data_IF_807674951245
#
_entry.id   IF_807674951245
#
_cell.length_a   1.000
_cell.length_b   1.000
_cell.length_c   1.000
_cell.angle_alpha   90.00
_cell.angle_beta   90.00
_cell.angle_gamma   90.00
#
_symmetry.space_group_name_H-M   'P 1'
#
loop_
_entity.id
_entity.type
_entity.pdbx_description
1 polymer ?
#
# COMPACT_ATOMS: atom_id res chain seq x y z
N UNK A 1 15.97 -47.46 -0.90
CA UNK A 1 14.78 -46.48 -1.54
C UNK A 1 14.85 -45.93 -2.95
N UNK A 2 14.46 -46.26 -3.35
CA UNK A 2 14.37 -45.19 -5.39
C UNK A 2 13.72 -44.02 -5.45
N UNK A 3 14.72 -43.49 -5.61
CA UNK A 3 13.83 -41.54 -5.77
C UNK A 3 13.08 -42.09 -6.72
N UNK A 4 12.44 -41.10 -6.05
CA UNK A 4 10.79 -40.40 -6.49
C UNK A 4 10.78 -39.50 -7.98
N UNK A 5 10.02 -39.55 -8.64
CA UNK A 5 10.37 -38.12 -9.47
C UNK A 5 10.09 -37.37 -9.57
N UNK A 6 9.46 -36.97 -8.25
CA UNK A 6 9.68 -35.39 -7.32
C UNK A 6 10.77 -35.33 -7.48
N UNK A 7 11.59 -36.13 -6.65
CA UNK A 7 13.21 -35.19 -6.65
C UNK A 7 14.15 -35.01 -7.76
N UNK A 8 13.58 -35.77 -8.39
CA UNK A 8 14.21 -35.32 -10.19
C UNK A 8 13.87 -33.67 -10.52
N UNK A 9 12.84 -33.68 -10.45
CA UNK A 9 12.24 -32.93 -10.84
C UNK A 9 13.06 -31.32 -9.77
N UNK A 10 13.34 -31.35 -8.68
CA UNK A 10 13.80 -30.40 -7.76
C UNK A 10 15.18 -30.36 -8.19
N UNK A 11 15.88 -30.90 -8.92
CA UNK A 11 17.68 -31.18 -9.27
C UNK A 11 17.50 -30.26 -10.42
N UNK A 12 16.21 -30.35 -11.37
CA UNK A 12 16.41 -29.80 -12.72
C UNK A 12 16.76 -28.18 -13.06
N UNK A 13 16.33 -27.34 -11.68
CA UNK A 13 16.20 -25.89 -11.59
C UNK A 13 17.70 -25.57 -11.63
N UNK A 14 18.89 -26.01 -10.89
CA UNK A 14 20.07 -25.64 -11.20
C UNK A 14 21.03 -25.76 -12.14
N UNK A 15 20.77 -25.47 -13.36
CA UNK A 15 21.46 -24.87 -14.28
C UNK A 15 22.27 -23.62 -14.13
N UNK A 16 23.33 -23.29 -14.18
CA UNK A 16 23.74 -21.82 -14.62
C UNK A 16 23.77 -21.76 -16.12
N UNK A 17 22.50 -20.30 -16.09
CA UNK A 17 22.31 -20.13 -17.38
C UNK A 17 23.64 -19.21 -17.89
N UNK A 18 24.37 -21.00 -18.67
CA UNK A 18 25.15 -20.35 -19.53
C UNK A 18 25.52 -18.96 -20.71
N UNK A 19 25.61 -17.71 -20.82
CA UNK A 19 25.41 -16.90 -21.09
C UNK A 19 24.49 -17.24 -22.58
N UNK A 20 23.22 -17.65 -22.66
CA UNK A 20 22.82 -16.88 -23.86
C UNK A 20 22.73 -15.45 -24.25
N UNK A 21 23.76 -15.53 -25.15
CA UNK A 21 23.59 -14.05 -25.97
C UNK A 21 22.51 -14.15 -26.66
N UNK A 22 21.39 -12.64 -26.19
CA UNK A 22 20.78 -12.27 -27.39
C UNK A 22 20.53 -11.98 -28.26
N UNK A 23 19.35 -12.49 -29.60
CA UNK A 23 19.39 -11.91 -30.90
C UNK A 23 19.70 -10.10 -30.85
N UNK A 24 19.21 -9.67 -29.53
CA UNK A 24 19.39 -8.18 -29.75
C UNK A 24 20.92 -7.86 -29.50
N UNK A 25 21.11 -8.85 -28.88
CA UNK A 25 23.19 -8.47 -28.62
C UNK A 25 24.02 -9.18 -29.74
N UNK A 26 23.85 -10.00 -30.52
CA UNK A 26 23.95 -10.23 -31.77
C UNK A 26 23.95 -9.48 -32.64
N UNK A 27 22.52 -8.96 -32.84
CA UNK A 27 22.28 -7.78 -33.99
C UNK A 27 23.49 -6.31 -33.99
N UNK A 28 23.04 -5.88 -32.20
CA UNK A 28 24.32 -4.82 -31.80
C UNK A 28 25.64 -5.32 -32.25
N UNK A 29 26.01 -6.24 -31.84
CA UNK A 29 27.44 -6.64 -32.44
C UNK A 29 27.80 -6.64 -33.82
N UNK A 30 27.23 -7.47 -34.39
CA UNK A 30 26.87 -7.23 -36.04
C UNK A 30 26.78 -5.59 -36.31
N UNK A 31 26.06 -4.93 -36.52
CA UNK A 31 26.26 -3.22 -36.38
C UNK A 31 27.20 -2.66 -35.97
N UNK A 32 27.97 -3.07 -34.84
CA UNK A 32 28.79 -2.78 -34.73
C UNK A 32 30.16 -2.98 -35.12
N UNK A 33 30.09 -4.03 -35.60
CA UNK A 33 31.43 -4.70 -36.32
C UNK A 33 31.41 -4.13 -38.29
N UNK A 34 30.08 -3.98 -38.48
CA UNK A 34 30.37 -3.50 -39.95
C UNK A 34 30.22 -2.12 -40.15
N UNK A 35 30.13 -1.29 -38.93
CA UNK A 35 30.61 0.54 -38.75
C UNK A 35 31.58 0.22 -38.59
N UNK A 36 32.35 -0.28 -37.74
CA UNK A 36 33.81 -0.57 -37.76
C UNK A 36 34.89 -0.52 -39.30
N UNK A 37 34.31 -1.52 -39.46
CA UNK A 37 34.36 -2.31 -41.27
C UNK A 37 34.71 -0.84 -41.97
N UNK A 38 33.42 -0.10 -42.07
CA UNK A 38 33.16 1.33 -42.94
C UNK A 38 34.04 2.28 -42.70
N UNK A 39 34.49 2.34 -41.14
CA UNK A 39 35.32 3.64 -40.48
C UNK A 39 36.06 2.93 -41.41
N UNK A 40 37.27 1.77 -40.85
CA UNK A 40 38.48 1.07 -41.34
C UNK A 40 38.71 1.95 -42.66
N UNK A 41 37.78 1.39 -43.70
CA UNK A 41 37.19 1.73 -45.03
C UNK A 41 37.18 2.68 -45.57
N UNK A 42 37.03 3.69 -44.93
CA UNK A 42 36.83 5.54 -45.12
C UNK A 42 38.24 5.47 -44.90
N UNK A 43 38.95 5.51 -43.92
CA UNK A 43 40.00 5.68 -43.43
C UNK A 43 41.15 5.02 -44.28
N UNK A 44 41.03 4.48 -45.23
CA UNK A 44 41.70 3.32 -46.13
C UNK A 44 41.40 3.98 -47.59
N UNK A 45 40.52 4.95 -48.12
CA UNK A 45 40.25 5.48 -49.01
C UNK A 45 40.29 6.93 -49.33
N UNK A 46 40.53 7.77 -48.06
CA UNK A 46 40.77 9.20 -47.96
C UNK A 46 42.24 9.26 -48.04
N UNK A 47 43.06 10.42 -48.99
CA UNK A 47 44.40 10.07 -49.34
C UNK A 47 44.44 11.34 -47.91
N UNK A 48 45.32 11.34 -47.22
CA UNK A 48 46.06 11.82 -46.00
C UNK A 48 46.93 13.17 -46.62
N UNK A 49 46.31 13.70 -47.20
CA UNK A 49 47.32 15.20 -47.37
C UNK A 49 47.38 15.73 -45.89
N UNK A 50 48.88 15.20 -45.78
CA UNK A 50 49.78 15.76 -44.51
C UNK A 50 50.16 16.99 -44.96
N UNK A 51 49.61 18.26 -45.04
CA UNK A 51 50.23 19.31 -44.69
C UNK A 51 50.62 20.00 -43.52
N UNK A 52 51.76 19.64 -42.78
CA UNK A 52 52.37 20.51 -41.78
C UNK A 52 52.10 19.77 -40.86
N UNK A 53 54.04 19.12 -39.74
CA UNK A 53 54.02 17.83 -39.02
C UNK A 53 53.70 18.26 -37.82
N UNK A 54 52.64 19.34 -37.59
CA UNK A 54 51.51 19.11 -36.13
C UNK A 54 50.85 18.42 -36.19
N UNK A 55 50.50 17.79 -34.53
CA UNK A 55 49.41 16.76 -34.78
C UNK A 55 48.00 17.71 -34.59
N UNK A 56 47.46 17.18 -36.04
CA UNK A 56 46.14 18.30 -35.61
C UNK A 56 45.07 17.36 -34.62
N UNK A 57 44.91 18.00 -33.92
CA UNK A 57 44.29 17.39 -32.31
C UNK A 57 42.93 17.55 -32.58
N UNK A 58 42.21 18.98 -33.48
CA UNK A 58 40.92 18.64 -33.84
C UNK A 58 40.49 17.68 -34.84
N UNK A 59 41.29 17.67 -36.10
CA UNK A 59 41.04 16.02 -36.59
C UNK A 59 41.13 15.13 -36.22
N UNK A 60 41.62 14.66 -35.00
CA UNK A 60 41.71 13.78 -34.06
C UNK A 60 40.80 13.66 -33.16
N UNK A 61 39.99 14.79 -33.06
CA UNK A 61 38.74 14.59 -32.18
C UNK A 61 37.46 14.57 -32.59
N UNK A 62 37.48 15.16 -34.52
CA UNK A 62 36.28 15.24 -34.80
C UNK A 62 36.48 13.51 -35.56
N UNK A 63 37.09 12.89 -35.93
CA UNK A 63 37.78 11.61 -36.19
C UNK A 63 36.76 10.62 -35.25
N UNK A 64 37.51 10.68 -33.66
CA UNK A 64 36.76 10.03 -32.51
C UNK A 64 35.47 10.18 -32.74
N UNK A 65 34.93 11.43 -32.91
CA UNK A 65 33.33 11.74 -32.14
C UNK A 65 32.22 11.06 -33.92
N UNK A 66 33.34 10.76 -34.16
CA UNK A 66 32.69 10.06 -35.81
C UNK A 66 32.76 8.95 -35.62
N UNK A 67 33.42 8.00 -34.81
CA UNK A 67 33.52 6.48 -35.20
C UNK A 67 32.81 6.54 -33.60
N UNK A 68 32.80 7.16 -32.36
CA UNK A 68 32.06 6.50 -31.46
C UNK A 68 30.87 7.37 -31.51
N UNK A 69 30.26 7.96 -31.70
CA UNK A 69 29.02 8.90 -31.36
C UNK A 69 28.01 7.90 -32.40
N UNK A 70 28.36 6.95 -33.60
CA UNK A 70 27.02 6.10 -33.82
C UNK A 70 26.98 4.92 -33.18
N UNK A 71 28.11 4.54 -32.95
CA UNK A 71 28.05 3.34 -31.41
C UNK A 71 27.55 3.26 -30.27
N UNK A 72 27.35 4.35 -29.62
CA UNK A 72 26.30 5.03 -28.66
C UNK A 72 24.93 5.48 -29.05
N UNK A 73 24.67 5.65 -30.18
CA UNK A 73 23.38 5.62 -30.63
C UNK A 73 23.15 4.60 -30.52
N UNK A 74 23.57 3.25 -31.39
CA UNK A 74 23.04 2.11 -31.37
C UNK A 74 23.67 1.21 -30.37
N UNK A 75 24.02 1.58 -29.34
CA UNK A 75 23.80 0.78 -28.06
C UNK A 75 22.51 1.20 -26.77
N UNK A 76 22.32 2.72 -27.31
CA UNK A 76 21.23 3.50 -26.49
C UNK A 76 19.70 3.02 -26.91
N UNK A 77 19.69 2.45 -27.94
CA UNK A 77 18.15 1.90 -28.83
C UNK A 77 18.78 0.23 -28.70
N UNK A 78 19.40 -0.06 -28.80
CA UNK A 78 19.75 -1.64 -27.98
C UNK A 78 19.62 -1.75 -26.56
N UNK A 79 19.00 -0.42 -25.54
CA UNK A 79 18.74 -1.01 -24.47
C UNK A 79 17.43 -0.71 -24.33
N UNK A 80 17.15 0.29 -24.64
CA UNK A 80 15.67 0.64 -24.72
C UNK A 80 14.51 -0.10 -25.73
N UNK A 81 15.21 -1.13 -26.38
CA UNK A 81 14.51 -2.26 -27.00
C UNK A 81 14.48 -3.67 -26.05
N UNK A 82 15.20 -3.58 -24.84
CA UNK A 82 14.99 -4.62 -23.62
C UNK A 82 14.34 -4.62 -22.91
N UNK A 83 14.22 -3.71 -22.45
CA UNK A 83 13.18 -2.79 -21.79
C UNK A 83 11.66 -3.01 -22.00
N UNK A 84 11.59 -2.41 -23.66
CA UNK A 84 10.27 -3.37 -23.83
C UNK A 84 9.94 -4.27 -24.59
N UNK A 85 10.67 -5.22 -24.02
CA UNK A 85 10.34 -6.81 -24.55
C UNK A 85 9.99 -7.11 -22.88
N UNK A 86 10.61 -7.04 -22.10
CA UNK A 86 9.99 -7.30 -20.86
C UNK A 86 8.46 -6.75 -20.37
N UNK A 87 8.17 -5.94 -20.75
CA UNK A 87 6.65 -5.56 -20.32
C UNK A 87 5.66 -6.01 -21.30
N UNK A 88 6.40 -6.28 -22.62
CA UNK A 88 5.33 -6.89 -23.59
C UNK A 88 4.96 -8.53 -23.21
N UNK A 89 6.01 -9.20 -23.09
CA UNK A 89 5.77 -10.55 -22.10
C UNK A 89 4.77 -10.81 -21.28
N UNK A 90 4.85 -9.60 -20.12
CA UNK A 90 4.16 -9.47 -19.00
C UNK A 90 2.60 -8.92 -19.57
N UNK A 91 2.39 -8.81 -20.85
CA UNK A 91 0.99 -7.71 -21.53
C UNK A 91 0.22 -9.03 -22.03
N UNK A 92 1.37 -9.70 -22.66
CA UNK A 92 0.61 -11.04 -23.61
C UNK A 92 0.37 -12.57 -22.63
N UNK A 93 1.00 -12.16 -21.86
CA UNK A 93 0.37 -13.29 -20.54
C UNK A 93 -0.82 -12.67 -19.53
N UNK A 94 -1.06 -11.45 -19.19
CA UNK A 94 -2.23 -10.91 -18.53
C UNK A 94 -3.45 -11.37 -19.89
N UNK A 95 -3.54 -10.75 -20.91
CA UNK A 95 -4.37 -10.35 -22.10
C UNK A 95 -4.38 -12.03 -22.51
N UNK A 96 -3.98 -13.19 -22.21
CA UNK A 96 -4.43 -14.53 -22.59
C UNK A 96 -5.13 -15.12 -21.41
N UNK A 97 -4.91 -14.54 -19.87
CA UNK A 97 -5.26 -14.76 -18.52
C UNK A 97 -7.35 -14.17 -18.90
N UNK A 98 -7.21 -13.00 -19.26
CA UNK A 98 -8.12 -12.43 -19.52
C UNK A 98 -9.59 -13.56 -20.74
N UNK A 99 -8.71 -13.53 -21.29
CA UNK A 99 -9.13 -14.31 -22.94
C UNK A 99 -9.29 -15.55 -22.44
N UNK A 100 -8.98 -16.56 -21.46
CA UNK A 100 -9.41 -17.20 -20.80
C UNK A 100 -10.18 -17.09 -19.58
N UNK A 101 -10.70 -16.69 -18.98
CA UNK A 101 -11.41 -15.90 -18.24
C UNK A 101 -12.72 -15.46 -18.90
N UNK A 102 -12.81 -14.91 -19.68
CA UNK A 102 -14.20 -14.54 -21.13
C UNK A 102 -14.73 -15.78 -21.34
N UNK A 103 -13.45 -16.49 -21.81
CA UNK A 103 -13.84 -18.07 -22.46
C UNK A 103 -15.20 -18.74 -21.46
N UNK A 104 -14.29 -18.72 -20.16
CA UNK A 104 -15.25 -19.22 -18.96
C UNK A 104 -16.27 -18.98 -19.05
N UNK A 105 -16.52 -17.74 -18.46
CA UNK A 105 -17.55 -16.59 -18.73
C UNK A 105 -18.70 -16.84 -19.35
N UNK A 106 -18.50 -16.84 -20.50
CA UNK A 106 -19.23 -17.03 -22.12
C UNK A 106 -19.95 -18.70 -21.61
N UNK A 107 -18.90 -19.58 -21.22
CA UNK A 107 -19.13 -20.66 -21.57
C UNK A 107 -19.97 -20.87 -20.08
N UNK A 108 -19.89 -20.74 -19.19
CA UNK A 108 -20.57 -20.92 -17.93
C UNK A 108 -21.95 -19.86 -17.78
N UNK A 109 -22.01 -19.22 -18.94
CA UNK A 109 -23.47 -18.10 -19.25
C UNK A 109 -23.91 -18.85 -20.37
N UNK A 110 -23.34 -19.86 -20.92
CA UNK A 110 -24.42 -20.16 -22.28
C UNK A 110 -24.21 -22.18 -21.28
N UNK A 111 -24.18 -22.35 -20.74
CA UNK A 111 -24.07 -24.05 -20.01
C UNK A 111 -25.03 -23.48 -18.75
N UNK A 112 -25.59 -21.95 -18.21
CA UNK A 112 -26.95 -21.66 -17.64
C UNK A 112 -27.74 -21.22 -18.57
N UNK A 113 -27.25 -21.33 -19.34
CA UNK A 113 -28.17 -20.50 -20.82
C UNK A 113 -29.36 -21.95 -21.31
N UNK A 114 -30.29 -22.24 -20.51
CA UNK A 114 -31.22 -23.50 -21.02
C UNK A 114 -32.12 -23.65 -19.71
N UNK A 115 -32.00 -23.10 -18.85
CA UNK A 115 -33.04 -23.49 -17.62
C UNK A 115 -32.60 -22.81 -16.11
N UNK A 116 -33.30 -21.74 -15.88
CA UNK A 116 -33.57 -21.56 -14.77
C UNK A 116 -32.67 -20.22 -13.76
N UNK A 117 -33.29 -18.63 -14.22
CA UNK A 117 -32.94 -17.99 -13.03
C UNK A 117 -34.81 -17.36 -12.90
N UNK A 118 -34.67 -17.66 -11.71
CA UNK A 118 -36.20 -17.30 -11.18
C UNK A 118 -36.53 -16.19 -11.34
N UNK A 119 -37.66 -15.39 -11.61
CA UNK A 119 -37.93 -14.42 -12.47
C UNK A 119 -38.56 -13.56 -10.84
N UNK A 120 -39.07 -13.98 -9.72
CA UNK A 120 -38.78 -13.28 -8.60
C UNK A 120 -37.46 -13.19 -7.60
N UNK A 121 -36.83 -13.25 -8.18
CA UNK A 121 -35.30 -12.38 -7.55
C UNK A 121 -35.07 -11.11 -8.30
N UNK A 122 -35.17 -10.99 -9.45
CA UNK A 122 -35.28 -9.91 -10.12
C UNK A 122 -36.70 -8.77 -10.08
N UNK A 123 -37.57 -9.18 -9.24
CA UNK A 123 -38.39 -8.61 -8.67
C UNK A 123 -38.21 -7.86 -7.08
N UNK A 124 -37.74 -8.93 -6.28
CA UNK A 124 -37.04 -8.75 -5.20
C UNK A 124 -36.08 -7.25 -5.02
N UNK A 125 -35.02 -7.28 -6.35
CA UNK A 125 -33.66 -6.35 -6.53
C UNK A 125 -34.64 -5.32 -6.62
N UNK A 126 -35.29 -5.44 -7.42
CA UNK A 126 -36.26 -3.94 -8.07
C UNK A 126 -37.07 -3.61 -6.93
N UNK A 127 -37.74 -4.64 -6.07
CA UNK A 127 -37.97 -3.60 -4.65
C UNK A 127 -37.08 -3.37 -4.00
N UNK A 128 -35.92 -3.76 -3.42
CA UNK A 128 -34.92 -3.45 -3.03
C UNK A 128 -34.21 -2.04 -3.36
N UNK A 129 -34.04 -1.92 -4.73
CA UNK A 129 -33.52 -0.42 -5.28
C UNK A 129 -34.76 0.98 -4.94
N UNK A 130 -36.08 0.48 -5.43
CA UNK A 130 -36.89 1.27 -5.10
C UNK A 130 -36.84 1.87 -3.73
N UNK A 131 -36.54 1.13 -2.60
CA UNK A 131 -36.69 1.04 -1.24
C UNK A 131 -35.65 2.07 -0.82
N UNK A 132 -34.50 1.36 -1.62
CA UNK A 132 -32.92 2.40 -1.35
C UNK A 132 -33.03 3.59 -1.93
N UNK A 133 -33.37 3.66 -3.29
CA UNK A 133 -33.96 5.58 -3.98
C UNK A 133 -35.14 6.18 -3.01
N UNK A 134 -36.25 5.59 -2.22
CA UNK A 134 -36.82 6.61 -1.44
C UNK A 134 -36.00 7.02 -0.14
N UNK A 135 -35.36 6.46 0.04
CA UNK A 135 -34.10 6.08 1.65
C UNK A 135 -33.46 7.67 1.22
N UNK A 136 -32.87 7.57 -0.12
CA UNK A 136 -32.36 8.82 -0.19
C UNK A 136 -32.72 10.24 -0.88
N UNK A 137 -34.11 10.14 -1.32
CA UNK A 137 -34.89 11.10 -1.28
C UNK A 137 -35.45 11.69 -0.14
N UNK A 138 -35.31 10.88 0.78
CA UNK A 138 -36.20 11.19 2.87
C UNK A 138 -34.63 12.01 3.08
N UNK A 139 -33.55 11.50 2.42
CA UNK A 139 -32.62 12.33 3.26
C UNK A 139 -32.23 13.67 2.82
N UNK A 140 -32.23 13.16 1.41
CA UNK A 140 -32.17 14.70 0.94
C UNK A 140 -33.19 15.91 1.09
N UNK A 141 -34.15 15.58 1.31
CA UNK A 141 -35.60 16.50 1.97
C UNK A 141 -35.18 16.97 3.24
N UNK A 142 -34.15 16.36 3.88
CA UNK A 142 -33.92 16.85 5.60
C UNK A 142 -32.87 17.52 5.49
N UNK A 143 -31.86 17.75 4.16
CA UNK A 143 -30.71 18.70 3.92
C UNK A 143 -30.60 20.06 3.71
N UNK A 144 -32.16 20.23 3.47
CA UNK A 144 -32.48 21.37 2.31
C UNK A 144 -32.96 22.37 3.36
N UNK A 145 -32.83 22.21 4.86
CA UNK A 145 -33.17 23.28 6.38
C UNK A 145 -32.01 24.02 5.92
N UNK A 146 -31.91 25.41 5.01
CA UNK A 146 -31.08 27.00 5.47
C UNK A 146 -31.14 27.54 6.30
N UNK A 147 -30.28 28.01 7.00
CA UNK A 147 -30.98 29.08 8.23
C UNK A 147 -30.61 30.25 7.21
N UNK A 148 -31.52 31.56 7.43
CA UNK A 148 -31.82 32.99 6.69
C UNK A 148 -30.80 33.49 7.46
N UNK A 149 -30.29 34.39 7.11
CA UNK A 149 -28.92 35.86 7.94
C UNK A 149 -30.77 36.95 7.85
N UNK A 150 -30.01 37.25 8.86
CA UNK A 150 -30.98 38.26 9.19
C UNK A 150 -29.72 39.04 9.82
N UNK A 151 -29.72 40.24 8.77
CA UNK A 151 -29.09 41.07 9.59
C UNK A 151 -29.69 41.97 9.98
N UNK A 152 -29.73 42.41 11.71
CA UNK A 152 -29.70 43.74 12.07
C UNK A 152 -28.67 44.37 12.32
N UNK A 153 -28.69 45.70 12.22
CA UNK A 153 -27.37 46.77 12.89
C UNK A 153 -28.19 47.49 13.73
N UNK A 154 -27.39 47.90 14.79
CA UNK A 154 -27.95 48.28 16.07
C UNK A 154 -26.75 49.15 16.78
N UNK A 155 -26.98 50.41 16.57
CA UNK A 155 -25.47 51.24 16.82
C UNK A 155 -24.68 51.72 18.27
N UNK A 156 -23.82 52.32 18.74
CA UNK A 156 -22.58 51.60 19.44
C UNK A 156 -22.75 52.76 20.71
N UNK A 157 -21.84 52.19 21.99
CA UNK A 157 -21.61 52.29 23.11
C UNK A 157 -22.32 52.99 24.07
N UNK A 158 -21.99 52.51 25.74
CA UNK A 158 -21.11 52.47 26.03
C UNK A 158 -19.66 51.32 26.82
N UNK A 159 -19.04 52.36 27.05
CA UNK A 159 -17.47 51.45 28.22
C UNK A 159 -17.46 50.64 29.54
N UNK A 160 -17.25 49.38 29.58
CA UNK A 160 -16.67 49.13 31.03
C UNK A 160 -15.83 49.48 32.06
N UNK A 161 -16.07 49.48 33.43
CA UNK A 161 -15.25 49.25 34.04
C UNK A 161 -14.61 47.88 34.34
N UNK A 162 -13.63 47.67 35.08
CA UNK A 162 -13.08 46.19 34.77
C UNK A 162 -13.98 45.63 36.77
N UNK A 163 -15.13 44.73 36.92
CA UNK A 163 -15.19 43.58 37.39
C UNK A 163 -14.70 42.58 37.23
N UNK A 164 -13.76 42.07 37.97
CA UNK A 164 -13.55 40.86 37.95
C UNK A 164 -14.93 39.79 38.49
N UNK A 165 -15.59 38.54 37.53
CA UNK A 165 -15.98 37.85 37.78
C UNK A 165 -16.41 37.08 36.05
N UNK A 166 -15.13 36.09 35.86
CA UNK A 166 -15.58 35.18 34.64
C UNK A 166 -16.98 34.46 35.25
N UNK A 167 -18.21 33.87 34.64
CA UNK A 167 -19.11 33.33 35.18
C UNK A 167 -18.27 31.84 34.15
N UNK A 168 -17.70 30.85 34.59
CA UNK A 168 -17.38 29.61 34.61
C UNK A 168 -18.35 29.23 33.24
N UNK A 169 -18.48 29.03 32.29
CA UNK A 169 -19.24 28.59 31.00
C UNK A 169 -19.61 27.14 31.83
N UNK A 170 -20.25 26.68 32.50
CA UNK A 170 -21.01 25.09 32.25
C UNK A 170 -21.71 24.81 30.99
N UNK A 171 -20.43 24.52 30.32
CA UNK A 171 -20.82 22.96 28.89
C UNK A 171 -21.70 22.32 29.84
N UNK A 172 -22.54 22.10 29.30
CA UNK A 172 -23.26 21.20 29.78
C UNK A 172 -22.83 19.85 28.90
N UNK A 173 -22.65 18.57 29.60
CA UNK A 173 -22.29 17.42 29.09
C UNK A 173 -22.62 17.37 27.18
N UNK A 174 -21.51 17.43 26.41
CA UNK A 174 -21.58 17.31 25.08
C UNK A 174 -22.23 16.21 24.89
N UNK A 175 -22.67 16.18 23.94
CA UNK A 175 -23.58 15.20 22.99
C UNK A 175 -22.91 13.97 22.86
N UNK A 176 -21.27 14.05 22.95
CA UNK A 176 -19.74 13.16 23.34
C UNK A 176 -19.86 12.55 24.20
N UNK A 177 -20.67 13.08 25.17
CA UNK A 177 -20.36 12.09 26.90
C UNK A 177 -21.47 11.63 26.83
N UNK A 178 -22.14 11.67 25.92
CA UNK A 178 -23.89 10.82 26.52
C UNK A 178 -23.84 9.11 25.49
N UNK A 179 -22.93 9.20 24.87
CA UNK A 179 -22.13 7.76 24.12
C UNK A 179 -21.47 7.08 25.30
N UNK A 180 -22.38 5.69 25.03
CA UNK A 180 -21.51 4.43 26.42
C UNK A 180 -20.36 4.56 25.75
N UNK A 181 -19.31 4.34 26.50
CA UNK A 181 -18.00 3.81 26.21
C UNK A 181 -17.85 2.92 25.40
N UNK A 182 -16.93 2.17 24.43
CA UNK A 182 -17.07 1.35 23.57
C UNK A 182 -16.75 -0.19 24.48
N UNK A 183 -17.30 -1.42 24.40
CA UNK A 183 -16.45 -2.51 24.99
C UNK A 183 -15.06 -3.06 24.65
N UNK A 184 -14.33 -3.08 25.37
CA UNK A 184 -13.05 -3.61 24.75
C UNK A 184 -12.64 -4.52 23.75
N UNK A 185 -13.82 -5.23 24.43
CA UNK A 185 -13.79 -7.16 23.72
C UNK A 185 -14.44 -6.13 22.00
N UNK A 186 -15.23 -5.34 21.71
CA UNK A 186 -15.37 -4.61 20.81
C UNK A 186 -14.85 -4.30 20.03
N UNK A 187 -13.79 -3.32 20.48
CA UNK A 187 -12.65 -2.79 20.29
C UNK A 187 -11.44 -3.38 19.49
N UNK A 188 -11.27 -4.42 20.54
CA UNK A 188 -10.47 -5.52 19.85
C UNK A 188 -11.00 -6.21 18.29
N UNK A 189 -12.06 -6.60 18.82
CA UNK A 189 -12.81 -7.45 17.72
C UNK A 189 -12.97 -6.58 16.86
N UNK A 190 -12.95 -4.91 16.46
CA UNK A 190 -13.02 -3.98 15.29
C UNK A 190 -11.43 -3.99 14.71
N UNK A 191 -10.65 -4.12 15.56
CA UNK A 191 -9.05 -3.87 15.06
C UNK A 191 -8.51 -4.96 14.64
N UNK A 192 -9.37 -6.26 14.66
CA UNK A 192 -9.06 -7.53 14.34
C UNK A 192 -9.15 -7.33 12.38
N UNK A 193 -10.44 -6.47 12.24
CA UNK A 193 -11.39 -6.21 11.05
C UNK A 193 -12.43 -7.69 10.70
N UNK A 194 -13.38 -7.55 10.15
CA UNK A 194 -13.96 -8.88 9.79
C UNK A 194 -13.51 -9.51 8.76
N UNK A 195 -13.02 -11.06 9.04
CA UNK A 195 -12.37 -11.90 8.11
C UNK A 195 -13.57 -12.03 6.64
N UNK A 196 -14.29 -12.28 7.03
CA UNK A 196 -15.01 -12.52 5.39
C UNK A 196 -16.81 -11.74 5.54
N UNK A 197 -17.02 -11.49 4.59
CA UNK A 197 -18.82 -11.16 4.33
C UNK A 197 -19.95 -11.37 5.03
N UNK A 198 -19.23 -12.44 5.70
CA UNK A 198 -20.80 -12.92 6.52
C UNK A 198 -19.94 -12.51 7.89
N UNK A 199 -18.80 -12.46 8.21
CA UNK A 199 -18.95 -12.15 9.83
C UNK A 199 -19.67 -11.15 10.58
N UNK A 200 -20.76 -11.39 10.52
CA UNK A 200 -21.93 -10.23 11.49
C UNK A 200 -21.36 -9.49 12.42
N UNK A 201 -20.60 -10.62 13.21
CA UNK A 201 -20.30 -10.06 14.55
C UNK A 201 -19.30 -9.42 14.60
N UNK A 202 -18.49 -9.97 13.81
CA UNK A 202 -16.82 -8.62 13.23
C UNK A 202 -17.71 -7.33 12.43
N UNK A 203 -18.67 -7.37 12.17
CA UNK A 203 -18.80 -5.80 11.39
C UNK A 203 -20.18 -5.05 12.38
N UNK A 204 -20.70 -5.79 13.27
CA UNK A 204 -21.44 -5.28 14.33
C UNK A 204 -20.32 -4.75 15.46
N UNK A 205 -19.34 -5.27 16.08
CA UNK A 205 -18.37 -4.75 16.47
C UNK A 205 -17.47 -3.54 15.93
N UNK A 206 -17.29 -3.44 14.56
CA UNK A 206 -17.10 -2.38 13.71
C UNK A 206 -17.97 -1.30 13.77
N UNK A 207 -19.05 -1.61 13.52
CA UNK A 207 -19.82 -0.12 13.69
C UNK A 207 -20.39 0.19 14.92
N UNK A 208 -20.18 -0.11 16.31
CA UNK A 208 -20.19 0.13 16.94
C UNK A 208 -18.66 0.81 17.84
N UNK A 209 -17.80 0.45 17.45
CA UNK A 209 -16.47 0.80 17.32
C UNK A 209 -16.52 2.89 16.58
N UNK A 210 -16.82 2.12 15.44
CA UNK A 210 -17.29 3.59 14.11
C UNK A 210 -17.73 4.85 15.29
N UNK A 211 -18.81 4.12 16.14
CA UNK A 211 -19.62 5.56 16.98
C UNK A 211 -18.57 6.30 17.72
N UNK A 212 -17.57 6.00 18.28
CA UNK A 212 -16.37 6.66 18.88
C UNK A 212 -15.65 7.70 18.37
N UNK A 213 -15.50 8.47 18.57
CA UNK A 213 -14.64 9.27 18.01
C UNK A 213 -13.00 8.94 17.51
N UNK A 214 -12.28 8.59 18.72
CA UNK A 214 -10.98 8.13 18.85
C UNK A 214 -10.81 6.71 18.23
N UNK A 215 -11.62 5.93 18.06
CA UNK A 215 -11.42 4.56 17.72
C UNK A 215 -11.79 4.37 16.39
N UNK A 216 -12.67 5.57 16.11
CA UNK A 216 -13.60 5.51 14.79
C UNK A 216 -11.93 5.89 13.70
N UNK A 217 -11.06 7.20 14.46
CA UNK A 217 -9.71 7.85 13.83
C UNK A 217 -8.50 6.67 14.18
N UNK A 218 -8.27 5.94 14.58
CA UNK A 218 -7.55 4.81 14.69
C UNK A 218 -7.57 3.46 13.14
N UNK A 219 -9.39 3.56 13.36
CA UNK A 219 -9.84 2.30 12.87
C UNK A 219 -9.03 2.95 11.28
N UNK A 220 -9.84 3.82 10.84
CA UNK A 220 -9.53 4.39 9.54
C UNK A 220 -7.61 4.44 9.41
N UNK A 221 -6.61 4.81 10.15
CA UNK A 221 -5.51 4.95 10.19
C UNK A 221 -5.11 3.46 9.79
N UNK A 222 -5.47 2.77 10.39
CA UNK A 222 -5.25 1.36 10.72
C UNK A 222 -5.69 0.47 9.13
N UNK A 223 -6.88 1.09 9.05
CA UNK A 223 -7.40 0.27 7.76
C UNK A 223 -6.58 1.42 6.03
N UNK A 224 -6.12 2.32 6.44
CA UNK A 224 -5.09 2.84 5.29
C UNK A 224 -4.18 2.18 5.49
N UNK A 225 -3.27 2.06 6.15
CA UNK A 225 -2.37 1.40 6.54
C UNK A 225 -1.89 -0.17 6.03
N UNK A 226 -3.01 -0.78 6.74
CA UNK A 226 -3.14 -2.15 5.68
C UNK A 226 -3.56 -2.07 4.30
N UNK A 227 -4.44 -0.98 4.07
CA UNK A 227 -4.52 -1.42 2.21
C UNK A 227 -2.93 -1.23 1.31
N UNK A 228 -2.01 -0.03 2.29
CA UNK A 228 -1.28 0.65 1.68
C UNK A 228 0.00 -0.87 1.51
N UNK A 229 0.08 -1.73 2.91
CA UNK A 229 0.85 -2.76 3.50
C UNK A 229 0.63 -3.64 2.02
N UNK A 230 -0.64 -4.22 1.82
CA UNK A 230 -1.27 -4.77 0.68
C UNK A 230 -0.84 -4.31 -0.71
N UNK A 231 -1.16 -3.46 -1.45
CA UNK A 231 -0.68 -3.09 -2.29
C UNK A 231 1.22 -3.45 -2.30
N UNK A 232 2.24 -3.61 -1.74
CA UNK A 232 3.48 -4.03 -1.86
C UNK A 232 3.16 -5.82 -1.52
N UNK A 233 1.66 -6.04 -1.71
CA UNK A 233 1.87 -7.46 -0.98
C UNK A 233 2.26 -8.31 0.31
N UNK A 234 1.82 -7.22 1.41
CA UNK A 234 2.50 -7.78 2.78
C UNK A 234 0.83 -7.66 3.25
N UNK A 235 0.69 -8.93 3.46
CA UNK A 235 -0.62 -9.73 4.48
C UNK A 235 0.12 -9.52 6.10
N UNK A 236 -1.04 -8.67 7.09
CA UNK A 236 -0.80 -9.22 8.32
C UNK A 236 -1.26 -10.69 8.45
N UNK A 237 -2.11 -11.06 8.03
CA UNK A 237 -2.33 -13.11 8.09
C UNK A 237 -0.99 -14.03 7.67
N UNK A 238 -0.33 -13.39 6.91
CA UNK A 238 0.64 -14.02 6.56
C UNK A 238 2.10 -13.93 7.65
N UNK A 239 1.89 -12.79 8.41
CA UNK A 239 2.78 -12.82 9.08
C UNK A 239 2.81 -14.02 10.87
N UNK A 240 4.00 -13.88 11.12
CA UNK A 240 4.15 -15.15 12.05
C UNK A 240 4.50 -14.33 13.10
N UNK A 241 4.40 -13.37 13.78
CA UNK A 241 4.71 -12.65 15.42
C UNK A 241 5.43 -13.43 16.10
N UNK A 242 6.04 -13.37 16.67
CA UNK A 242 6.66 -13.70 18.07
C UNK A 242 5.91 -13.12 19.25
N UNK A 243 5.14 -13.71 19.71
CA UNK A 243 4.12 -13.35 20.97
C UNK A 243 4.66 -12.88 22.06
N UNK A 244 4.75 -11.12 22.34
CA UNK A 244 5.03 -10.69 23.47
C UNK A 244 4.28 -10.88 24.58
N UNK A 245 5.02 -11.09 25.47
CA UNK A 245 3.88 -11.32 26.92
C UNK A 245 3.70 -9.85 27.18
N UNK A 246 2.04 -9.83 27.70
CA UNK A 246 1.36 -8.98 28.42
C UNK A 246 2.05 -7.39 28.51
N UNK A 247 2.96 -8.21 29.89
CA UNK A 247 3.99 -7.18 30.59
C UNK A 247 4.33 -6.15 29.88
N UNK A 248 5.02 -6.47 28.55
CA UNK A 248 6.01 -5.92 27.39
C UNK A 248 5.04 -4.54 27.05
N UNK A 249 3.65 -5.01 26.33
CA UNK A 249 3.01 -4.11 25.66
C UNK A 249 2.47 -3.12 26.84
N UNK A 250 2.49 -3.65 28.39
CA UNK A 250 1.67 -2.21 29.30
C UNK A 250 2.95 -1.46 29.34
N UNK A 251 4.49 -1.78 29.92
CA UNK A 251 5.76 -1.10 29.89
C UNK A 251 6.01 -0.24 28.57
N UNK A 252 5.51 -0.94 27.46
CA UNK A 252 5.13 -0.10 25.77
C UNK A 252 4.13 1.31 26.63
N UNK A 253 3.27 1.13 27.04
CA UNK A 253 1.99 2.02 27.34
C UNK A 253 2.47 2.99 28.25
N UNK A 254 3.30 2.84 29.50
CA UNK A 254 3.82 3.83 30.23
C UNK A 254 4.72 4.46 29.60
N UNK A 255 5.15 4.54 28.03
CA UNK A 255 6.61 4.84 27.50
C UNK A 255 7.45 4.35 27.72
N UNK A 256 7.84 3.35 28.32
CA UNK A 256 9.12 2.41 28.31
C UNK A 256 9.73 2.27 26.76
N UNK A 257 10.59 2.31 26.58
CA UNK A 257 11.37 2.35 25.28
C UNK A 257 12.85 1.54 25.52
N UNK A 258 13.08 1.42 24.35
CA UNK A 258 14.63 0.54 23.63
C UNK A 258 14.67 -0.89 24.42
N UNK A 259 15.35 -1.33 24.72
CA UNK A 259 15.52 -3.24 25.05
C UNK A 259 14.60 -3.91 25.96
N UNK A 260 13.85 -2.44 27.09
CA UNK A 260 12.94 -3.09 27.86
C UNK A 260 11.40 -3.76 27.15
N UNK A 261 11.33 -3.04 25.99
CA UNK A 261 10.22 -3.29 25.17
C UNK A 261 10.48 -3.99 23.79
N UNK A 262 11.73 -4.22 23.41
CA UNK A 262 12.46 -4.54 22.03
C UNK A 262 11.70 -6.11 21.49
N UNK A 263 11.36 -6.69 22.53
CA UNK A 263 10.69 -8.16 21.99
C UNK A 263 9.22 -8.04 21.99
N UNK A 264 8.69 -6.35 21.88
CA UNK A 264 7.38 -6.08 21.15
C UNK A 264 7.71 -6.23 19.56
N UNK A 265 8.46 -6.17 18.84
CA UNK A 265 8.99 -6.31 18.10
C UNK A 265 9.20 -7.41 16.92
N UNK A 266 7.59 -8.44 17.26
CA UNK A 266 7.77 -9.78 17.09
C UNK A 266 7.60 -10.32 16.07
N UNK A 267 7.79 -9.65 14.65
CA UNK A 267 7.64 -9.72 12.92
C UNK A 267 9.36 -9.74 13.06
N UNK A 268 9.93 -11.17 12.32
CA UNK A 268 10.73 -10.96 11.67
C UNK A 268 10.92 -11.40 10.63
N UNK A 269 10.09 -11.48 9.68
CA UNK A 269 9.77 -11.92 8.59
C UNK A 269 11.06 -10.63 7.68
N UNK A 270 11.91 -11.08 6.82
CA UNK A 270 12.96 -10.40 6.66
C UNK A 270 12.79 -9.48 5.18
N UNK A 271 11.74 -10.25 3.95
CA UNK A 271 11.12 -9.88 3.07
C UNK A 271 10.43 -8.61 3.62
N UNK A 272 9.24 -8.88 3.94
CA UNK A 272 8.58 -7.79 4.69
C UNK A 272 8.63 -6.43 5.23
N UNK A 273 9.91 -7.19 6.32
CA UNK A 273 10.62 -5.55 7.05
C UNK A 273 11.41 -5.11 6.08
N UNK A 274 12.03 -5.54 5.03
CA UNK A 274 13.27 -4.98 3.66
C UNK A 274 11.53 -4.17 2.74
N UNK A 275 10.56 -4.47 2.91
CA UNK A 275 9.70 -3.92 1.64
C UNK A 275 9.40 -2.51 2.23
N UNK A 276 8.77 -2.94 3.73
CA UNK A 276 8.33 -1.62 4.12
C UNK A 276 9.01 -0.31 4.36
N UNK A 277 10.53 -0.81 4.89
CA UNK A 277 11.39 0.15 4.93
C UNK A 277 12.06 0.71 3.76
N UNK A 278 11.81 0.00 2.55
CA UNK A 278 12.11 0.34 1.26
C UNK A 278 10.72 1.41 0.78
N UNK A 279 9.74 1.33 1.35
CA UNK A 279 8.75 2.05 0.92
C UNK A 279 8.34 3.29 1.79
N UNK A 280 9.10 3.19 3.45
CA UNK A 280 8.97 4.07 4.27
C UNK A 280 9.71 5.30 3.74
N UNK A 281 11.07 4.59 2.63
CA UNK A 281 12.07 6.18 2.22
C UNK A 281 11.68 6.95 0.91
N UNK A 282 11.00 5.75 0.01
CA UNK A 282 10.63 5.86 -1.35
C UNK A 282 9.24 6.77 -1.12
N UNK A 283 8.53 6.25 -0.68
CA UNK A 283 6.85 7.01 -0.58
C UNK A 283 6.58 7.61 0.69
N UNK A 284 6.31 8.96 0.33
CA UNK A 284 6.04 9.95 1.34
C UNK A 284 4.52 9.85 2.02
N UNK A 285 3.74 9.32 0.90
CA UNK A 285 2.37 9.07 1.54
C UNK A 285 2.26 7.77 2.42
N UNK A 286 3.00 7.08 2.41
CA UNK A 286 2.98 5.54 2.79
C UNK A 286 3.72 5.95 4.48
N UNK A 287 5.08 7.39 4.29
CA UNK A 287 5.22 7.13 5.41
C UNK A 287 4.47 8.39 6.58
N UNK A 288 3.73 9.16 5.85
CA UNK A 288 2.99 9.83 6.37
C UNK A 288 1.80 8.85 7.51
N UNK A 289 1.19 8.24 6.61
CA UNK A 289 0.47 7.50 6.99
C UNK A 289 0.59 6.22 8.33
N UNK A 290 1.68 6.02 7.69
CA UNK A 290 2.42 4.88 9.19
C UNK A 290 2.91 5.83 10.28
N UNK A 291 3.40 7.15 10.07
CA UNK A 291 3.55 7.75 11.76
C UNK A 291 2.05 8.07 11.68
N UNK A 292 0.54 8.49 11.46
CA UNK A 292 -0.14 8.94 11.81
C UNK A 292 -0.82 7.77 12.45
N UNK A 293 -0.55 6.16 12.34
CA UNK A 293 -1.58 5.00 12.69
C UNK A 293 -0.83 4.89 13.76
N UNK A 294 0.57 5.09 13.93
CA UNK A 294 1.58 5.07 15.02
C UNK A 294 1.16 5.30 16.07
N UNK A 295 0.81 6.90 15.81
CA UNK A 295 0.57 7.92 17.28
C UNK A 295 -0.89 7.35 17.42
N UNK A 296 -1.84 6.72 16.81
CA UNK A 296 -3.16 6.98 17.10
C UNK A 296 -3.33 5.77 17.70
N UNK A 297 -2.18 4.23 17.18
CA UNK A 297 -2.39 3.09 17.86
C UNK A 297 -1.38 3.52 19.48
N UNK A 298 -0.50 4.63 20.10
CA UNK A 298 0.20 4.90 20.95
C UNK A 298 -1.26 5.44 21.98
N UNK A 299 -1.95 6.25 21.65
CA UNK A 299 -2.86 6.77 22.21
C UNK A 299 -4.10 5.82 22.63
N UNK A 300 -4.35 4.90 21.46
CA UNK A 300 -5.50 3.92 22.21
C UNK A 300 -4.67 3.14 22.94
N UNK A 301 -3.47 2.31 22.76
CA UNK A 301 -2.63 1.64 24.17
C UNK A 301 -2.70 2.45 25.10
N UNK A 302 -2.19 3.48 25.18
CA UNK A 302 -2.70 4.58 26.85
C UNK A 302 -3.83 4.57 27.63
N UNK A 303 -4.90 4.69 26.91
CA UNK A 303 -6.22 4.46 27.59
C UNK A 303 -6.74 3.50 27.17
N UNK A 304 -5.96 2.02 27.01
CA UNK A 304 -6.82 0.85 27.25
C UNK A 304 -6.11 -0.05 28.17
N UNK A 305 -4.89 0.24 28.77
CA UNK A 305 -3.94 -0.55 29.47
C UNK A 305 -4.28 -0.67 30.97
N UNK A 306 -4.99 0.71 31.08
CA UNK A 306 -4.84 0.79 32.59
C UNK A 306 -6.32 -0.23 33.32
N UNK A 307 -7.29 -0.70 32.39
CA UNK A 307 -8.29 -1.34 32.59
C UNK A 307 -8.10 -2.72 31.65
N UNK A 308 -7.32 -2.85 30.77
CA UNK A 308 -7.19 -4.26 30.80
C UNK A 308 -7.11 -5.41 30.92
N UNK A 309 -7.58 -6.24 30.72
CA UNK A 309 -6.44 -7.87 31.61
C UNK A 309 -5.77 -8.29 30.91
N UNK A 310 -4.77 -8.95 31.23
CA UNK A 310 -3.81 -10.05 30.39
C UNK A 310 -4.48 -10.58 29.09
N UNK A 311 -5.57 -11.19 29.18
CA UNK A 311 -6.20 -11.71 28.17
C UNK A 311 -6.65 -10.49 27.11
N UNK A 312 -7.02 -9.35 27.51
CA UNK A 312 -7.74 -8.45 26.58
C UNK A 312 -5.92 -7.62 25.67
N UNK A 313 -5.03 -7.78 26.51
CA UNK A 313 -3.57 -7.57 25.53
C UNK A 313 -3.66 -8.63 24.65
N UNK A 314 -3.26 -9.85 25.38
CA UNK A 314 -3.17 -10.90 24.35
C UNK A 314 -4.48 -10.96 22.79
N UNK A 315 -5.43 -10.45 23.56
CA UNK A 315 -5.81 -10.40 22.23
C UNK A 315 -5.81 -9.51 21.43
N UNK A 316 -5.80 -8.39 21.82
CA UNK A 316 -5.44 -7.16 21.13
C UNK A 316 -4.01 -7.50 20.16
N UNK A 317 -3.06 -7.46 21.02
CA UNK A 317 -1.81 -8.66 19.97
C UNK A 317 -1.66 -9.47 19.35
N UNK A 318 -2.77 -9.75 18.78
CA UNK A 318 -2.92 -10.93 17.74
C UNK A 318 -4.01 -10.35 16.46
N UNK A 319 -4.49 -8.82 16.75
CA UNK A 319 -5.14 -8.53 15.73
C UNK A 319 -4.38 -8.15 14.68
N UNK A 320 -4.93 -7.90 13.63
CA UNK A 320 -4.14 -7.43 12.44
C UNK A 320 -3.59 -5.68 12.33
N UNK A 321 -4.32 -5.27 13.05
CA UNK A 321 -3.92 -3.89 13.47
C UNK A 321 -2.85 -3.89 14.34
N UNK A 322 -2.38 -4.67 15.08
CA UNK A 322 -0.61 -4.80 16.23
C UNK A 322 -0.13 -5.55 15.41
N UNK A 323 -0.24 -6.56 14.60
CA UNK A 323 0.77 -7.08 13.77
C UNK A 323 0.98 -5.84 12.42
N UNK A 324 0.40 -5.39 12.62
CA UNK A 324 0.96 -3.90 11.61
C UNK A 324 1.96 -2.94 12.37
N UNK A 325 1.36 -1.98 13.19
CA UNK A 325 1.94 -1.81 14.79
C UNK A 325 3.04 -2.54 14.65
N UNK A 326 3.66 -3.70 15.03
CA UNK A 326 4.91 -4.23 14.97
C UNK A 326 5.41 -4.30 14.22
N UNK A 327 5.17 -4.33 13.01
CA UNK A 327 6.38 -4.42 11.36
C UNK A 327 6.25 -2.90 11.51
N UNK A 328 5.72 -2.03 11.52
CA UNK A 328 6.16 -0.24 11.32
C UNK A 328 6.99 0.08 12.27
N UNK A 329 6.95 -0.50 13.93
CA UNK A 329 7.53 0.05 15.02
C UNK A 329 8.90 -0.49 15.00
N UNK A 330 9.14 -1.85 14.42
CA UNK A 330 10.33 -2.25 14.23
C UNK A 330 10.78 -1.45 12.92
N UNK A 331 10.20 -0.93 12.05
CA UNK A 331 10.90 -0.41 10.66
C UNK A 331 11.50 0.92 10.96
N UNK A 332 10.56 1.58 11.84
CA UNK A 332 10.83 3.14 12.32
C UNK A 332 11.75 2.88 13.58
N UNK A 333 12.22 2.05 14.15
CA UNK A 333 13.20 1.92 15.28
C UNK A 333 12.37 1.73 16.59
N UNK A 334 10.98 1.86 16.56
CA UNK A 334 10.36 2.13 17.82
C UNK A 334 10.44 1.35 18.90
N UNK A 335 11.21 0.42 19.06
CA UNK A 335 11.44 -0.68 19.80
C UNK A 335 13.04 -0.97 20.07
N UNK A 336 13.56 -0.24 19.67
CA UNK A 336 15.58 0.09 19.60
C UNK A 336 15.45 0.87 20.22
#
# INVERSE_FOLDING_TARGET
>A
MRPTKADAALKAGEKPEGLRLSAVEIIAGALSLVWLAAAALFFLILPTETEGGGFDTMGFVMTLLAVFLPIAVIWVAAIAMRSARIVREESRRLQAAIDAMRQTYVADRQARGAGGMDPTVEKKLNEIAKAAQKTETALATFTSARPAQAATRLAPAPKPEPGDDQPTLALGTSAEDMTPPIQRSDLVRALNFPDTQDDEVGFAALRRALKDHSARQLIQASQDVLTLLSQDGIYMDDLRPDRARPEFWRRFARGERGKAVAALGGVRDRSSLALTAGRMREDTIFRDAAHHFLRKFDQMLESFEPEASDEDIAALAETRTARAFMLLGRVTGAFD
#
